data_IF_198519684083
#
_entry.id   IF_198519684083
#
_cell.length_a   1.000
_cell.length_b   1.000
_cell.length_c   1.000
_cell.angle_alpha   90.00
_cell.angle_beta   90.00
_cell.angle_gamma   90.00
#
_symmetry.space_group_name_H-M   'P 1'
#
loop_
_entity.id
_entity.type
_entity.pdbx_description
1 polymer ?
#
# COMPACT_ATOMS: atom_id res chain seq x y z
N UNK A 1 8.07 22.60 24.60
CA UNK A 1 6.96 22.88 25.88
C UNK A 1 5.99 23.54 25.81
N UNK A 2 5.64 24.34 25.11
CA UNK A 2 4.55 25.26 24.20
C UNK A 2 3.46 24.06 24.04
N UNK A 3 4.38 23.56 23.17
CA UNK A 3 3.39 22.51 21.99
C UNK A 3 2.23 21.29 23.05
N UNK A 4 3.72 20.96 24.00
CA UNK A 4 2.27 20.34 24.94
C UNK A 4 1.43 20.73 26.00
N UNK A 5 1.59 22.05 25.99
CA UNK A 5 1.01 22.80 26.79
C UNK A 5 -0.43 23.12 26.25
N UNK A 6 -0.48 23.24 24.93
CA UNK A 6 -1.23 23.50 23.81
C UNK A 6 -2.50 22.01 23.68
N UNK A 7 -1.66 21.15 24.26
CA UNK A 7 -2.37 20.32 23.96
C UNK A 7 -3.21 19.74 25.35
N UNK A 8 -2.54 20.21 26.08
CA UNK A 8 -2.81 19.88 27.83
C UNK A 8 -4.34 20.82 28.26
N UNK A 9 -4.39 21.79 27.35
CA UNK A 9 -5.36 22.91 27.88
C UNK A 9 -6.14 22.86 26.78
N UNK A 10 -5.96 21.84 25.17
CA UNK A 10 -7.47 22.06 24.78
C UNK A 10 -8.47 21.23 25.35
N UNK A 11 -9.71 22.46 25.47
CA UNK A 11 -10.94 21.90 25.97
C UNK A 11 -11.63 20.38 24.98
N UNK A 12 -12.03 19.31 25.65
CA UNK A 12 -12.64 18.59 24.78
C UNK A 12 -13.66 19.04 23.76
N UNK A 13 -13.87 20.03 23.31
CA UNK A 13 -14.98 20.52 21.99
C UNK A 13 -13.84 20.68 21.01
N UNK A 14 -12.59 21.59 21.73
CA UNK A 14 -11.38 22.08 20.90
C UNK A 14 -10.50 20.89 20.50
N UNK A 15 -10.67 19.42 20.89
CA UNK A 15 -10.07 18.60 20.45
C UNK A 15 -10.43 17.79 19.63
N UNK A 16 -11.74 18.09 19.52
CA UNK A 16 -12.69 17.96 18.25
C UNK A 16 -12.39 17.94 16.55
N UNK A 17 -12.37 19.80 17.20
CA UNK A 17 -12.03 20.82 15.78
C UNK A 17 -10.71 20.16 15.63
N UNK A 18 -9.88 20.25 16.51
CA UNK A 18 -8.46 19.68 15.91
C UNK A 18 -8.11 18.56 15.34
N UNK A 19 -8.89 17.15 15.86
CA UNK A 19 -9.17 16.41 14.64
C UNK A 19 -9.60 16.97 13.39
N UNK A 20 -10.04 17.63 13.05
CA UNK A 20 -10.39 18.56 11.82
C UNK A 20 -9.32 19.30 11.12
N UNK A 21 -8.65 19.70 11.52
CA UNK A 21 -7.87 20.62 10.98
C UNK A 21 -6.30 19.51 10.96
N UNK A 22 -5.47 18.76 9.97
CA UNK A 22 -4.68 18.55 9.89
C UNK A 22 -3.31 19.51 9.80
N UNK A 23 -3.46 21.03 10.30
CA UNK A 23 -2.35 21.42 10.08
C UNK A 23 -1.45 21.90 10.74
N UNK A 24 -1.71 20.77 12.13
CA UNK A 24 -0.28 21.28 12.78
C UNK A 24 0.48 19.85 13.37
N UNK A 25 0.66 19.38 12.26
CA UNK A 25 1.20 17.65 12.48
C UNK A 25 2.49 17.96 12.83
N UNK A 26 3.41 19.29 12.68
CA UNK A 26 4.18 19.16 13.28
C UNK A 26 4.38 19.13 15.12
N UNK A 27 3.53 19.99 15.19
CA UNK A 27 3.43 20.08 16.50
C UNK A 27 2.50 19.18 17.39
N UNK A 28 1.59 18.41 16.78
CA UNK A 28 1.32 17.14 17.23
C UNK A 28 2.64 16.05 17.32
N UNK A 29 3.54 15.71 16.37
CA UNK A 29 4.79 15.24 16.87
C UNK A 29 5.11 15.50 17.75
N UNK A 30 5.60 16.65 17.89
CA UNK A 30 6.51 16.94 19.04
C UNK A 30 5.93 17.25 20.53
N UNK A 31 4.32 17.38 20.49
CA UNK A 31 3.89 17.04 21.95
C UNK A 31 3.82 15.34 21.85
N UNK A 32 3.61 14.67 21.12
CA UNK A 32 4.00 13.06 21.23
C UNK A 32 5.02 12.69 21.73
N UNK A 33 5.97 13.24 21.40
CA UNK A 33 7.91 13.13 21.98
C UNK A 33 7.63 13.74 23.43
N UNK A 34 7.43 14.64 23.30
CA UNK A 34 7.00 15.37 24.77
C UNK A 34 6.28 14.44 25.84
N UNK A 35 5.46 13.97 25.41
CA UNK A 35 4.04 13.11 26.13
C UNK A 35 5.09 11.72 26.45
N UNK A 36 5.75 11.26 25.67
CA UNK A 36 6.97 9.98 26.03
C UNK A 36 7.65 10.59 26.88
N UNK A 37 8.59 11.87 27.21
CA UNK A 37 9.59 12.22 27.49
C UNK A 37 8.85 12.19 28.80
N UNK A 38 7.69 12.89 29.51
CA UNK A 38 6.98 13.22 30.66
C UNK A 38 6.26 11.86 31.20
N UNK A 39 6.10 10.59 30.55
CA UNK A 39 5.23 9.83 30.51
C UNK A 39 3.72 10.12 30.64
N UNK A 40 3.21 11.09 30.15
CA UNK A 40 2.11 11.08 29.69
C UNK A 40 1.46 10.11 29.07
N UNK A 41 0.87 8.85 29.45
CA UNK A 41 0.54 7.78 28.31
C UNK A 41 -1.18 8.02 27.63
N UNK A 42 -1.99 8.99 28.42
CA UNK A 42 -3.46 9.08 28.07
C UNK A 42 -3.15 9.72 26.75
N UNK A 43 -1.92 10.85 26.90
CA UNK A 43 -2.09 11.97 25.82
C UNK A 43 -1.37 11.29 25.07
N UNK A 44 -0.25 10.43 24.76
CA UNK A 44 0.36 10.06 24.05
C UNK A 44 -0.24 9.01 23.35
N UNK A 45 -1.10 8.20 23.59
CA UNK A 45 -1.87 7.27 23.07
C UNK A 45 -2.72 8.10 22.33
N UNK A 46 -3.41 9.17 22.28
CA UNK A 46 -5.01 9.69 22.00
C UNK A 46 -4.14 10.86 20.84
N UNK A 47 -2.68 11.03 21.22
CA UNK A 47 -2.18 11.88 20.08
C UNK A 47 -1.97 11.03 18.98
N UNK A 48 -1.46 9.90 19.23
CA UNK A 48 -1.41 8.83 17.99
C UNK A 48 -2.65 8.18 17.54
N UNK A 49 -3.52 8.18 17.86
CA UNK A 49 -4.62 7.89 17.68
C UNK A 49 -5.60 8.82 16.73
N UNK A 50 -4.98 10.79 16.87
CA UNK A 50 -5.62 11.70 15.88
C UNK A 50 -4.40 11.06 14.80
N UNK A 51 -3.47 11.41 14.89
CA UNK A 51 -2.59 11.07 13.95
C UNK A 51 -2.82 9.92 13.13
N UNK A 52 -3.84 8.68 13.39
CA UNK A 52 -3.42 7.59 12.32
C UNK A 52 -5.21 7.96 11.93
N UNK A 53 -5.94 8.47 12.64
CA UNK A 53 -7.31 8.70 12.13
C UNK A 53 -6.82 9.88 11.03
N UNK A 54 -6.07 11.16 11.28
CA UNK A 54 -5.68 11.71 10.01
C UNK A 54 -5.05 10.38 8.60
N UNK A 55 -4.33 9.44 8.77
CA UNK A 55 -2.93 9.00 7.67
C UNK A 55 -4.47 8.22 7.27
N UNK A 56 -5.77 7.83 8.14
CA UNK A 56 -7.07 7.00 7.47
C UNK A 56 -7.59 7.94 6.28
N UNK A 57 -7.89 8.75 6.74
CA UNK A 57 -8.82 10.12 6.24
C UNK A 57 -7.98 10.50 5.16
N UNK A 58 -6.38 10.34 4.86
CA UNK A 58 -6.08 10.98 4.05
C UNK A 58 -6.29 9.88 2.39
N UNK A 59 -6.20 8.68 3.13
CA UNK A 59 -6.45 7.90 2.17
C UNK A 59 -7.93 7.82 1.64
N UNK A 60 -8.63 7.74 2.73
CA UNK A 60 -10.35 7.29 2.79
C UNK A 60 -10.97 8.64 2.05
N UNK A 61 -10.69 10.03 1.50
CA UNK A 61 -10.97 11.09 1.26
C UNK A 61 -10.37 11.48 -0.09
N UNK A 62 -9.33 10.99 -0.61
CA UNK A 62 -8.21 10.97 -1.61
C UNK A 62 -7.48 12.75 -1.31
N UNK A 63 -7.64 13.04 -0.27
CA UNK A 63 -7.21 14.42 0.24
C UNK A 63 -5.71 14.49 1.01
N UNK A 64 -4.95 14.61 -0.50
CA UNK A 64 -3.63 14.69 -0.33
C UNK A 64 -2.87 15.65 0.63
N UNK A 65 -3.72 16.75 1.08
CA UNK A 65 -3.14 17.92 1.36
C UNK A 65 -3.29 17.89 3.05
N UNK A 66 -3.66 16.45 3.92
CA UNK A 66 -4.00 16.31 4.94
C UNK A 66 -2.72 16.12 5.46
N UNK A 67 -2.02 15.22 5.04
CA UNK A 67 -0.52 15.09 5.64
C UNK A 67 0.60 15.40 4.14
N UNK A 68 1.54 16.41 4.47
CA UNK A 68 2.65 16.61 3.67
C UNK A 68 3.85 15.48 3.83
N UNK A 69 4.18 15.28 2.50
CA UNK A 69 4.62 14.33 2.48
C UNK A 69 6.53 14.53 2.62
N UNK A 70 6.66 15.66 3.56
CA UNK A 70 8.03 16.06 4.47
C UNK A 70 7.51 15.91 5.52
N UNK A 71 6.04 15.66 6.15
CA UNK A 71 5.76 15.81 7.17
C UNK A 71 5.88 14.15 7.90
N UNK A 72 5.53 12.91 7.05
CA UNK A 72 5.77 11.65 7.17
C UNK A 72 6.76 10.93 7.47
N UNK A 73 8.12 11.45 7.37
CA UNK A 73 9.17 10.90 7.40
C UNK A 73 9.12 10.93 9.28
N UNK A 74 8.76 12.04 9.58
CA UNK A 74 9.19 12.65 11.08
C UNK A 74 7.87 11.76 11.67
N UNK A 75 6.80 11.37 11.19
CA UNK A 75 5.52 11.22 11.72
C UNK A 75 5.94 9.32 12.14
N UNK A 76 6.43 8.79 10.75
CA UNK A 76 6.62 7.69 11.10
C UNK A 76 7.95 7.77 11.93
N UNK A 77 9.32 8.39 12.24
CA UNK A 77 10.13 7.86 13.01
C UNK A 77 9.39 7.90 14.58
N UNK A 78 8.40 8.82 14.95
CA UNK A 78 7.87 9.37 16.66
C UNK A 78 6.91 7.98 16.23
N UNK A 79 6.31 7.23 15.19
CA UNK A 79 5.23 6.04 15.37
C UNK A 79 6.02 5.11 15.83
N UNK A 80 7.42 4.87 15.08
CA UNK A 80 8.09 3.90 15.42
C UNK A 80 9.06 3.42 16.60
N UNK A 81 9.12 4.60 17.11
CA UNK A 81 9.69 5.47 18.74
C UNK A 81 8.68 4.98 19.82
N UNK A 82 7.35 5.33 19.15
CA UNK A 82 6.61 5.37 20.08
C UNK A 82 5.99 3.65 20.14
N UNK A 83 6.51 2.59 19.30
CA UNK A 83 5.96 1.65 18.97
C UNK A 83 4.78 1.18 18.22
N UNK A 84 4.02 2.31 18.10
CA UNK A 84 2.39 2.36 17.56
C UNK A 84 2.05 1.64 16.20
N UNK A 85 2.28 0.60 16.19
CA UNK A 85 2.02 -0.34 15.24
C UNK A 85 1.04 -0.25 14.11
N UNK A 86 0.11 0.27 14.66
CA UNK A 86 -1.60 0.76 13.75
C UNK A 86 -1.40 2.36 13.88
N UNK A 87 -0.58 3.35 13.67
CA UNK A 87 0.14 4.14 13.52
C UNK A 87 1.10 4.04 12.27
N UNK A 88 1.86 3.17 11.92
CA UNK A 88 3.16 2.40 11.21
C UNK A 88 2.00 1.80 9.95
N UNK A 89 1.29 0.89 10.14
CA UNK A 89 0.26 0.58 8.72
C UNK A 89 -0.46 1.64 8.57
N UNK A 90 -1.28 2.45 9.20
CA UNK A 90 -1.94 3.31 8.71
C UNK A 90 -1.12 4.69 7.81
N UNK A 91 0.28 4.81 8.20
CA UNK A 91 1.02 5.48 7.41
C UNK A 91 1.85 4.45 6.16
N UNK A 92 2.16 3.26 6.49
CA UNK A 92 2.12 2.48 5.06
C UNK A 92 0.90 2.74 3.61
N UNK A 93 -0.13 2.27 4.58
CA UNK A 93 -1.09 2.43 3.41
C UNK A 93 -1.13 3.75 2.96
N UNK A 94 -0.64 5.14 3.46
CA UNK A 94 -0.90 6.17 2.99
C UNK A 94 0.18 6.24 1.55
N UNK A 95 1.48 5.92 2.89
CA UNK A 95 2.82 5.95 1.34
C UNK A 95 2.26 5.37 -0.08
N UNK A 96 1.35 4.23 0.63
CA UNK A 96 1.06 3.12 -1.31
C UNK A 96 0.32 3.90 -1.54
N UNK A 97 -0.93 4.87 -1.07
CA UNK A 97 -1.75 5.16 -1.67
C UNK A 97 -1.44 6.46 -2.53
N UNK A 98 -0.38 7.27 -1.74
CA UNK A 98 0.58 8.39 -2.54
C UNK A 98 1.11 8.44 -3.91
N UNK A 99 2.28 6.89 -3.56
CA UNK A 99 3.01 6.44 -4.78
C UNK A 99 1.72 5.96 -6.15
N UNK A 100 0.43 4.89 -5.91
CA UNK A 100 -0.52 4.65 -6.65
C UNK A 100 -1.38 5.94 -7.27
N UNK A 101 -1.11 7.00 -6.72
CA UNK A 101 -1.90 8.56 -7.31
C UNK A 101 -0.85 9.17 -8.20
N UNK A 102 0.92 8.68 -8.25
CA UNK A 102 1.25 9.27 -9.26
C UNK A 102 1.61 10.95 -8.57
N UNK A 103 1.18 11.37 -7.14
CA UNK A 103 1.68 12.82 -6.58
C UNK A 103 2.73 12.92 -7.04
N UNK A 104 3.49 14.18 -7.20
CA UNK A 104 4.72 14.60 -7.69
C UNK A 104 5.77 14.91 -6.42
N UNK A 105 4.58 14.98 -5.03
CA UNK A 105 5.54 14.95 -3.98
C UNK A 105 5.89 13.19 -2.86
N UNK A 106 4.91 12.51 -3.75
CA UNK A 106 5.61 11.16 -3.79
C UNK A 106 6.67 10.75 -4.16
N UNK A 107 7.92 10.86 -2.96
CA UNK A 107 9.30 10.35 -3.51
C UNK A 107 8.99 9.28 -3.54
N UNK A 108 9.19 7.91 -4.21
CA UNK A 108 8.59 6.56 -3.76
C UNK A 108 10.36 6.26 -3.27
N UNK A 109 11.37 6.80 -4.17
CA UNK A 109 12.76 6.22 -3.29
C UNK A 109 12.80 6.56 -1.99
N UNK A 110 11.71 7.63 -1.14
CA UNK A 110 12.05 8.35 -0.11
C UNK A 110 11.12 6.95 1.02
N UNK A 111 10.29 6.60 0.07
CA UNK A 111 9.05 5.31 0.97
C UNK A 111 9.59 4.36 1.36
N UNK A 112 10.78 3.69 0.18
CA UNK A 112 11.68 2.56 0.06
C UNK A 112 12.74 2.63 0.95
N UNK A 113 13.54 3.91 1.56
CA UNK A 113 14.75 4.05 2.21
C UNK A 113 13.78 3.84 3.61
N UNK A 114 12.86 4.37 3.50
CA UNK A 114 12.17 4.71 5.28
C UNK A 114 11.84 3.18 5.30
N UNK A 115 11.10 2.27 4.57
CA UNK A 115 10.87 0.70 4.61
C UNK A 115 12.24 0.15 5.26
N UNK A 116 13.37 0.37 4.57
CA UNK A 116 14.61 -0.12 4.29
C UNK A 116 15.28 0.26 6.08
N UNK A 117 15.52 1.18 6.51
CA UNK A 117 15.74 2.22 7.55
C UNK A 117 15.22 1.41 8.83
N UNK A 118 13.73 1.41 8.69
CA UNK A 118 12.85 0.95 9.53
C UNK A 118 12.80 -1.02 9.77
N UNK A 119 13.92 -1.56 8.64
CA UNK A 119 13.43 -3.28 8.27
C UNK A 119 11.86 -3.65 8.24
N UNK A 120 11.01 -3.06 7.26
CA UNK A 120 9.73 -3.21 7.37
C UNK A 120 10.03 -3.93 6.12
N UNK A 121 10.12 -5.73 5.93
CA UNK A 121 10.19 -6.12 4.56
C UNK A 121 9.12 -5.86 3.88
N UNK A 122 7.67 -6.09 4.39
CA UNK A 122 5.99 -6.19 3.71
C UNK A 122 5.94 -4.11 3.10
N UNK A 123 6.27 -3.76 4.01
CA UNK A 123 6.48 -2.56 2.89
C UNK A 123 7.05 -2.26 2.13
N UNK A 124 8.09 -2.21 2.37
CA UNK A 124 9.10 -2.38 1.48
C UNK A 124 8.74 -2.93 -0.01
N UNK A 125 8.60 -4.17 0.07
CA UNK A 125 7.96 -4.99 -1.46
C UNK A 125 6.72 -4.47 -1.58
N UNK A 126 5.31 -4.34 -0.77
CA UNK A 126 4.48 -3.45 -1.76
C UNK A 126 5.12 -2.37 -2.49
N UNK A 127 5.80 -1.52 -1.68
CA UNK A 127 6.22 0.09 -2.01
C UNK A 127 6.99 -0.27 -4.03
N UNK A 128 8.18 -1.05 -3.25
CA UNK A 128 8.80 -1.59 -4.83
C UNK A 128 7.46 -2.36 -6.02
N UNK A 129 6.91 -3.03 -6.05
CA UNK A 129 5.45 -3.74 -6.08
C UNK A 129 4.90 -2.32 -7.09
N UNK A 130 4.18 -1.42 -6.10
CA UNK A 130 3.60 -0.37 -6.61
C UNK A 130 4.36 0.83 -7.48
N UNK A 131 5.71 1.14 -7.40
CA UNK A 131 6.52 1.72 -8.08
C UNK A 131 6.65 1.28 -9.37
N UNK A 132 6.62 -0.08 -9.71
CA UNK A 132 6.90 -1.11 -10.67
C UNK A 132 5.65 -0.93 -11.73
N UNK A 133 4.54 -1.19 -11.12
CA UNK A 133 3.61 -1.05 -11.73
C UNK A 133 3.23 0.25 -12.41
N UNK A 134 3.37 1.49 -11.65
CA UNK A 134 3.26 2.48 -12.30
C UNK A 134 4.70 3.27 -13.15
N UNK A 135 5.77 2.21 -13.06
CA UNK A 135 6.77 2.44 -14.27
C UNK A 135 6.13 1.70 -15.40
N UNK A 136 5.47 1.26 -15.48
CA UNK A 136 4.92 0.77 -16.76
C UNK A 136 3.73 1.19 -17.32
N UNK A 137 3.70 1.40 -18.71
CA UNK A 137 4.70 1.13 -19.80
C UNK A 137 5.83 2.31 -20.13
N UNK A 138 6.16 2.88 -19.28
CA UNK A 138 7.34 4.23 -19.90
C UNK A 138 8.44 3.27 -19.69
N UNK A 139 9.69 4.11 -19.55
CA UNK A 139 10.92 3.66 -19.10
C UNK A 139 11.73 3.70 -18.29
N UNK A 140 12.61 2.57 -17.75
CA UNK A 140 12.90 2.50 -16.50
C UNK A 140 14.10 3.64 -16.39
N UNK A 141 14.47 4.35 -17.36
CA UNK A 141 15.57 5.56 -17.32
C UNK A 141 15.28 6.35 -16.61
N UNK A 142 13.89 6.43 -16.54
CA UNK A 142 13.10 8.19 -15.67
C UNK A 142 12.90 7.77 -13.88
N UNK A 143 13.43 6.34 -13.37
CA UNK A 143 13.71 6.17 -12.16
C UNK A 143 14.13 6.71 -11.14
N UNK A 144 13.80 7.34 -9.92
CA UNK A 144 14.25 8.12 -9.09
C UNK A 144 15.13 7.60 -8.05
N UNK A 145 15.42 6.31 -8.35
CA UNK A 145 15.81 5.24 -7.24
C UNK A 145 17.41 4.77 -7.59
N UNK A 146 17.58 4.61 -6.17
CA UNK A 146 19.47 4.26 -6.33
C UNK A 146 19.95 2.77 -7.14
N UNK A 147 21.08 3.08 -7.76
CA UNK A 147 21.55 1.87 -8.72
C UNK A 147 21.06 0.81 -8.36
N UNK A 148 21.14 0.08 -6.95
CA UNK A 148 20.84 -0.68 -6.08
C UNK A 148 19.35 -1.17 -5.86
N UNK A 149 18.50 -0.15 -5.67
CA UNK A 149 17.13 -0.32 -5.42
C UNK A 149 16.52 -0.70 -7.09
N UNK A 150 17.42 -0.26 -8.49
CA UNK A 150 17.07 -0.59 -9.62
C UNK A 150 17.40 -1.90 -9.70
N UNK A 151 18.49 -2.22 -9.37
CA UNK A 151 19.01 -4.06 -9.28
C UNK A 151 17.71 -4.68 -8.88
N UNK A 152 17.50 -3.96 -7.31
CA UNK A 152 16.46 -5.04 -7.02
C UNK A 152 14.87 -4.91 -7.67
N UNK A 153 14.71 -4.18 -8.08
CA UNK A 153 13.41 -3.42 -8.95
C UNK A 153 13.29 -4.57 -10.42
N UNK A 154 14.59 -4.41 -10.81
CA UNK A 154 14.84 -5.73 -12.07
C UNK A 154 14.51 -7.04 -11.88
N UNK A 155 14.74 -7.48 -10.81
CA UNK A 155 14.96 -8.43 -9.90
C UNK A 155 13.50 -9.43 -9.71
N UNK A 156 12.93 -8.33 -9.17
CA UNK A 156 11.56 -8.30 -8.92
C UNK A 156 10.60 -8.60 -9.81
N UNK A 157 10.95 -7.89 -10.62
CA UNK A 157 10.07 -7.77 -11.75
C UNK A 157 9.94 -9.48 -12.45
N UNK A 158 11.32 -9.92 -13.00
CA UNK A 158 11.62 -11.38 -13.10
C UNK A 158 10.85 -12.21 -12.24
N UNK A 159 11.21 -12.06 -11.14
CA UNK A 159 10.57 -13.20 -10.61
C UNK A 159 9.54 -12.69 -10.23
N UNK A 160 8.30 -11.52 -10.45
CA UNK A 160 7.14 -11.77 -10.66
C UNK A 160 6.67 -12.26 -12.03
N UNK A 161 7.33 -12.14 -12.86
CA UNK A 161 6.90 -12.69 -14.11
C UNK A 161 6.74 -14.62 -13.88
N UNK A 162 8.16 -14.80 -13.19
CA UNK A 162 8.27 -16.01 -13.25
C UNK A 162 7.10 -17.02 -12.10
N UNK A 163 6.70 -16.12 -11.18
CA UNK A 163 5.38 -16.30 -10.41
C UNK A 163 4.48 -16.58 -10.98
N UNK A 164 3.71 -15.42 -11.89
CA UNK A 164 2.72 -15.43 -12.97
C UNK A 164 2.55 -16.76 -13.77
N UNK A 165 3.58 -16.81 -14.58
CA UNK A 165 4.22 -18.05 -15.49
C UNK A 165 3.78 -19.32 -14.55
N UNK A 166 3.53 -19.55 -13.26
CA UNK A 166 3.33 -20.52 -12.07
C UNK A 166 2.14 -20.53 -12.11
N UNK A 167 1.83 -19.40 -11.60
CA UNK A 167 0.26 -19.15 -10.84
C UNK A 167 -0.73 -20.03 -12.66
N UNK A 168 -0.22 -19.50 -13.17
CA UNK A 168 -1.25 -19.36 -14.43
C UNK A 168 -1.20 -20.92 -15.10
N UNK A 169 -0.34 -21.88 -14.78
CA UNK A 169 0.08 -23.11 -15.22
C UNK A 169 -0.96 -23.70 -13.98
N UNK A 170 -1.52 -23.50 -12.72
CA UNK A 170 -1.97 -23.84 -12.08
C UNK A 170 -3.52 -24.53 -12.56
N UNK A 171 -4.18 -25.35 -12.52
CA UNK A 171 -5.64 -26.42 -12.82
C UNK A 171 -6.12 -25.46 -13.23
N UNK A 172 -6.91 -24.80 -11.49
CA UNK A 172 -7.64 -24.07 -11.65
C UNK A 172 -7.15 -22.41 -12.51
N UNK A 173 -6.71 -21.93 -12.66
CA UNK A 173 -6.74 -20.98 -13.24
C UNK A 173 -6.14 -21.07 -14.51
N UNK A 174 -5.45 -21.52 -15.34
CA UNK A 174 -5.80 -22.10 -16.55
C UNK A 174 -6.60 -22.49 -17.68
N UNK A 175 -7.72 -23.14 -16.56
CA UNK A 175 -8.88 -23.41 -17.74
C UNK A 175 -9.35 -21.42 -18.05
N UNK A 176 -8.94 -20.48 -17.00
CA UNK A 176 -9.91 -19.40 -17.21
C UNK A 176 -9.43 -19.04 -18.21
N UNK A 177 -7.89 -18.82 -17.70
CA UNK A 177 -6.98 -17.92 -18.73
C UNK A 177 -7.04 -18.07 -19.87
N UNK A 178 -7.11 -19.91 -20.49
CA UNK A 178 -7.41 -20.32 -22.08
C UNK A 178 -8.62 -19.22 -22.82
N UNK A 179 -9.55 -18.78 -22.05
CA UNK A 179 -10.85 -18.46 -22.59
C UNK A 179 -10.81 -17.09 -22.32
N UNK A 180 -10.38 -16.40 -21.60
CA UNK A 180 -10.26 -15.04 -21.51
C UNK A 180 -9.24 -14.01 -22.57
N UNK A 181 -8.92 -15.02 -23.42
CA UNK A 181 -7.76 -14.98 -24.44
C UNK A 181 -8.47 -14.57 -25.60
N UNK A 182 -9.65 -15.39 -25.51
CA UNK A 182 -10.42 -14.76 -27.02
C UNK A 182 -11.83 -14.23 -27.21
N UNK A 183 -11.69 -13.72 -25.70
CA UNK A 183 -13.11 -12.32 -25.28
C UNK A 183 -12.96 -10.83 -25.27
N UNK A 184 -11.70 -11.04 -24.25
CA UNK A 184 -11.35 -9.15 -23.83
C UNK A 184 -9.96 -8.84 -23.53
N UNK A 185 -8.74 -8.22 -24.16
CA UNK A 185 -7.93 -8.01 -23.97
C UNK A 185 -7.17 -7.44 -22.61
N UNK A 186 -8.52 -7.16 -21.88
CA UNK A 186 -8.11 -6.39 -20.67
C UNK A 186 -6.91 -6.81 -19.62
N UNK A 187 -6.75 -8.32 -19.23
CA UNK A 187 -6.17 -9.10 -18.31
C UNK A 187 -4.39 -9.10 -19.19
N UNK A 188 -4.67 -8.97 -20.13
CA UNK A 188 -3.09 -9.04 -21.33
C UNK A 188 -2.89 -7.15 -21.31
N UNK A 189 -3.32 -6.57 -21.70
CA UNK A 189 -3.27 -5.30 -21.80
C UNK A 189 -2.13 -4.28 -19.75
N UNK A 190 -2.21 -5.29 -18.97
CA UNK A 190 -1.69 -4.95 -17.68
C UNK A 190 -0.32 -5.28 -17.81
N UNK A 191 0.66 -4.36 -16.98
CA UNK A 191 1.99 -4.80 -17.17
C UNK A 191 2.56 -6.34 -17.16
N UNK A 192 3.41 -6.98 -17.54
CA UNK A 192 3.80 -8.64 -17.33
C UNK A 192 4.25 -8.78 -15.62
N UNK A 193 4.57 -7.81 -14.96
CA UNK A 193 4.65 -7.82 -13.84
C UNK A 193 3.46 -7.64 -13.06
N UNK A 194 2.56 -6.90 -12.96
CA UNK A 194 1.07 -6.46 -12.73
C UNK A 194 0.82 -7.67 -12.49
N UNK A 195 1.09 -8.99 -11.76
CA UNK A 195 0.28 -9.72 -11.25
C UNK A 195 -0.95 -9.96 -10.31
N UNK A 196 -0.77 -9.12 -9.18
CA UNK A 196 -2.21 -8.47 -8.88
C UNK A 196 -3.24 -7.63 -9.58
N UNK A 197 -2.91 -6.80 -10.25
CA UNK A 197 -3.93 -6.25 -11.08
C UNK A 197 -4.67 -7.64 -12.03
N UNK A 198 -3.53 -8.17 -12.68
CA UNK A 198 -4.24 -9.52 -13.27
C UNK A 198 -5.17 -10.30 -12.49
N UNK A 199 -4.81 -10.44 -11.26
CA UNK A 199 -5.61 -11.67 -10.31
C UNK A 199 -6.69 -11.00 -10.05
N UNK A 200 -6.64 -9.74 -9.75
CA UNK A 200 -7.84 -8.63 -8.99
C UNK A 200 -8.67 -8.45 -10.73
N UNK A 201 -8.23 -8.37 -11.24
CA UNK A 201 -9.18 -8.37 -12.85
C UNK A 201 -9.82 -9.65 -13.03
N UNK A 202 -8.82 -10.91 -13.02
CA UNK A 202 -9.64 -12.20 -13.02
C UNK A 202 -10.83 -12.45 -11.75
N UNK A 203 -10.55 -11.70 -10.73
CA UNK A 203 -11.76 -12.31 -9.61
C UNK A 203 -13.05 -11.04 -10.19
N UNK A 204 -12.32 -10.10 -10.54
CA UNK A 204 -13.73 -9.25 -10.91
C UNK A 204 -14.46 -9.40 -11.99
N UNK A 205 -14.03 -10.14 -12.74
CA UNK A 205 -14.83 -10.99 -13.96
C UNK A 205 -15.70 -12.45 -13.62
N UNK A 206 -14.50 -12.68 -12.95
CA UNK A 206 -15.10 -13.65 -11.97
C UNK A 206 -16.80 -13.25 -11.46
N UNK A 207 -16.96 -12.08 -10.59
CA UNK A 207 -17.96 -11.84 -10.00
C UNK A 207 -19.36 -11.19 -11.04
N UNK A 208 -18.85 -10.80 -12.50
CA UNK A 208 -19.74 -10.13 -13.27
C UNK A 208 -20.56 -10.88 -13.11
N UNK A 209 -21.81 -11.33 -13.00
CA UNK A 209 -22.77 -12.24 -13.94
C UNK A 209 -23.17 -11.96 -14.99
N UNK A 210 -23.05 -10.87 -15.70
CA UNK A 210 -23.46 -10.37 -17.10
C UNK A 210 -22.19 -11.61 -17.86
N UNK A 211 -21.08 -11.67 -17.56
CA UNK A 211 -19.92 -12.27 -18.12
C UNK A 211 -20.04 -13.64 -18.06
N UNK A 212 -20.76 -13.92 -16.68
CA UNK A 212 -20.43 -15.66 -16.71
C UNK A 212 -21.82 -16.21 -17.77
N UNK A 213 -22.62 -15.92 -18.15
CA UNK A 213 -23.11 -16.39 -18.94
C UNK A 213 -22.43 -16.96 -20.95
N UNK A 214 -21.40 -16.60 -20.67
CA UNK A 214 -20.46 -16.69 -21.59
C UNK A 214 -19.68 -17.80 -20.92
N UNK A 215 -19.68 -18.17 -19.66
CA UNK A 215 -18.60 -19.09 -19.22
C UNK A 215 -19.62 -20.45 -18.78
N UNK A 216 -20.47 -20.74 -19.68
CA UNK A 216 -21.56 -21.79 -19.32
C UNK A 216 -20.70 -23.35 -19.67
N UNK A 217 -19.79 -23.26 -19.91
CA UNK A 217 -19.03 -24.45 -20.60
C UNK A 217 -17.90 -24.72 -19.70
N UNK A 218 -17.41 -23.94 -18.43
CA UNK A 218 -16.18 -24.44 -17.58
C UNK A 218 -17.00 -25.94 -17.12
N UNK A 219 -15.63 -26.29 -17.53
CA UNK A 219 -15.61 -28.05 -17.01
C UNK A 219 -15.19 -28.35 -15.23
N UNK A 220 -15.74 -29.31 -14.81
CA UNK A 220 -15.78 -29.79 -13.60
C UNK A 220 -15.40 -29.08 -12.36
N UNK A 221 -14.79 -27.73 -12.41
CA UNK A 221 -14.96 -26.67 -11.08
C UNK A 221 -16.28 -25.92 -10.84
N UNK A 222 -16.63 -25.33 -9.71
CA UNK A 222 -17.95 -24.91 -9.21
C UNK A 222 -17.08 -23.13 -9.42
N UNK A 223 -17.94 -22.15 -10.11
CA UNK A 223 -17.62 -20.89 -10.44
C UNK A 223 -16.35 -20.55 -8.34
N UNK A 224 -17.11 -21.10 -7.66
CA UNK A 224 -17.20 -20.54 -6.70
C UNK A 224 -15.19 -20.99 -6.17
N UNK A 225 -15.02 -22.49 -6.37
CA UNK A 225 -13.51 -22.90 -6.53
C UNK A 225 -12.69 -21.86 -7.27
N UNK A 226 -13.25 -21.61 -8.42
CA UNK A 226 -12.12 -20.70 -9.21
C UNK A 226 -11.95 -19.39 -8.65
N UNK A 227 -12.74 -19.15 -8.01
CA UNK A 227 -13.03 -17.04 -7.02
C UNK A 227 -12.01 -17.79 -5.44
N UNK A 228 -12.11 -18.44 -5.35
CA UNK A 228 -11.23 -19.27 -3.98
C UNK A 228 -9.61 -19.24 -4.54
N UNK A 229 -9.43 -19.73 -5.92
CA UNK A 229 -8.28 -20.48 -6.08
C UNK A 229 -7.48 -18.98 -6.53
N UNK A 230 -8.68 -18.28 -7.28
CA UNK A 230 -7.99 -16.76 -7.29
C UNK A 230 -7.48 -16.15 -5.96
N UNK A 231 -8.40 -16.24 -5.29
CA UNK A 231 -8.45 -15.31 -3.81
C UNK A 231 -7.02 -16.18 -2.92
N UNK A 232 -6.86 -17.02 -3.10
CA UNK A 232 -5.83 -17.99 -2.33
C UNK A 232 -4.28 -17.64 -3.28
N UNK A 233 -4.46 -17.62 -4.42
CA UNK A 233 -3.39 -16.64 -5.12
C UNK A 233 -2.69 -15.53 -4.98
N UNK A 234 -3.80 -14.14 -4.77
CA UNK A 234 -3.44 -13.03 -4.53
C UNK A 234 -3.13 -12.97 -3.04
N UNK A 235 -3.95 -13.68 -1.91
CA UNK A 235 -3.12 -13.63 -0.66
C UNK A 235 -1.66 -14.28 -0.54
N UNK A 236 -1.48 -15.22 -1.23
CA UNK A 236 0.16 -16.04 -1.76
C UNK A 236 1.28 -14.86 -2.29
N UNK A 237 0.60 -14.22 -3.47
CA UNK A 237 1.85 -12.83 -4.21
C UNK A 237 1.88 -11.89 -3.35
N UNK A 238 0.64 -11.12 -2.45
CA UNK A 238 0.80 -10.65 -1.38
C UNK A 238 1.53 -10.44 -0.32
N UNK A 239 1.71 -12.17 0.22
CA UNK A 239 2.38 -12.63 1.40
C UNK A 239 4.11 -12.70 1.24
N UNK A 240 4.12 -13.27 -0.51
CA UNK A 240 5.62 -13.21 -0.90
C UNK A 240 6.42 -12.20 -1.77
N UNK A 241 5.44 -10.88 -1.74
CA UNK A 241 6.05 -9.56 -2.52
C UNK A 241 7.33 -9.34 -1.73
N UNK A 242 7.73 -9.06 -0.11
CA UNK A 242 9.12 -9.41 -0.01
C UNK A 242 10.09 -9.90 -0.34
N UNK A 243 9.70 -11.05 -0.26
CA UNK A 243 10.76 -12.03 -0.83
C UNK A 243 11.40 -12.21 -2.57
N UNK A 244 10.29 -11.43 -3.25
CA UNK A 244 10.50 -10.97 -4.83
C UNK A 244 11.37 -10.02 -4.92
N UNK A 245 11.82 -8.88 -3.86
CA UNK A 245 12.73 -7.78 -3.87
C UNK A 245 13.82 -8.03 -2.49
N UNK A 246 13.99 -9.13 -2.22
CA UNK A 246 15.32 -9.36 -1.30
C UNK A 246 16.74 -9.73 -2.42
#
# INVERSE_FOLDING_TARGET
MKDLLCVLYLLPQELKTFNAKASDVPALTNATLMAEFFRFESVQKWILMVLTTCAERAVGNDDHQILKAADLDVIYQVAARCESETLLVALENYWIFLIQRNVKASNPASAIALAERFGRRRFKGRAYYEYLVQLWPGSMEECQLSPEQVAILARGFYSLCVAWGEIRRGPEIKCFAKRQYRGKERVLSTAPADVLGRLRLMRGALLDEKETEIYGLLPSYSRMDILQAVGRAIRKVEDSLPSHFE
#
